data_IF_956704489571
#
_entry.id   IF_956704489571
#
_cell.length_a   1.000
_cell.length_b   1.000
_cell.length_c   1.000
_cell.angle_alpha   90.00
_cell.angle_beta   90.00
_cell.angle_gamma   90.00
#
_symmetry.space_group_name_H-M   'P 1'
#
loop_
_entity.id
_entity.type
_entity.pdbx_description
1 polymer ?
#
# COMPACT_ATOMS: atom_id res chain seq x y z
N UNK A 1 6.93 11.88 48.61
CA UNK A 1 7.05 12.29 47.56
C UNK A 1 8.11 11.54 47.03
N UNK A 2 7.48 10.45 45.64
CA UNK A 2 8.14 9.29 45.28
C UNK A 2 9.18 9.63 44.16
N UNK A 3 10.62 9.54 45.04
CA UNK A 3 11.39 9.92 43.48
C UNK A 3 11.48 8.49 42.47
N UNK A 4 11.12 9.18 41.52
CA UNK A 4 12.00 7.90 40.00
C UNK A 4 12.81 8.80 39.27
N UNK A 5 14.13 7.30 39.89
CA UNK A 5 15.12 7.83 39.64
C UNK A 5 15.51 6.40 37.99
N UNK A 6 15.61 7.54 37.58
CA UNK A 6 15.75 6.75 35.56
C UNK A 6 17.68 6.27 35.17
N UNK A 7 17.16 5.47 35.20
CA UNK A 7 18.99 4.51 35.01
C UNK A 7 19.31 5.18 33.98
N UNK A 8 20.64 4.79 33.66
CA UNK A 8 21.23 5.64 32.09
C UNK A 8 21.06 4.76 30.81
N UNK A 9 21.00 5.30 29.59
CA UNK A 9 20.36 4.67 28.79
C UNK A 9 21.03 3.58 28.43
N UNK A 10 20.48 2.25 28.03
CA UNK A 10 20.81 1.18 27.38
C UNK A 10 21.80 1.75 26.32
N UNK A 11 23.23 1.25 26.43
CA UNK A 11 24.01 1.03 25.11
C UNK A 11 23.28 0.76 23.97
N UNK A 12 23.39 1.52 22.61
CA UNK A 12 22.58 1.14 22.03
C UNK A 12 23.39 -0.25 21.09
N UNK A 13 23.23 -1.51 21.20
CA UNK A 13 23.40 -2.62 20.76
C UNK A 13 22.01 -3.39 20.39
N UNK A 14 21.29 -2.65 19.65
CA UNK A 14 19.97 -3.29 19.00
C UNK A 14 20.56 -2.86 17.34
N UNK A 15 20.64 -3.48 16.37
CA UNK A 15 21.11 -3.64 15.01
C UNK A 15 20.74 -2.28 13.99
N UNK A 16 22.11 -1.81 13.61
CA UNK A 16 21.80 -0.96 12.43
C UNK A 16 20.72 -1.35 11.40
N UNK A 17 19.46 -1.16 11.72
CA UNK A 17 18.27 -0.99 11.15
C UNK A 17 18.30 0.54 10.69
N UNK A 18 19.07 0.95 9.38
CA UNK A 18 18.42 2.46 9.19
C UNK A 18 17.60 2.77 8.83
N UNK A 19 16.56 3.88 9.24
CA UNK A 19 15.80 4.05 8.80
C UNK A 19 15.25 4.15 7.65
N UNK A 20 15.81 4.01 6.41
CA UNK A 20 16.12 3.90 5.02
C UNK A 20 15.91 2.20 4.92
N UNK A 21 15.80 0.94 5.55
CA UNK A 21 15.60 0.04 5.15
C UNK A 21 14.32 -0.53 4.96
N UNK A 22 13.41 -0.25 5.93
CA UNK A 22 11.71 -0.10 5.50
C UNK A 22 11.80 0.48 4.49
N UNK A 23 11.98 1.38 3.87
CA UNK A 23 11.48 1.74 2.38
C UNK A 23 11.77 1.37 1.44
N UNK A 24 13.19 0.69 1.17
CA UNK A 24 13.78 0.06 -0.13
C UNK A 24 13.17 -1.25 -0.21
N UNK A 25 12.64 -1.87 0.80
CA UNK A 25 11.84 -3.25 0.48
C UNK A 25 10.80 -3.28 -0.35
N UNK A 26 9.85 -1.69 -0.31
CA UNK A 26 8.65 -2.22 -0.98
C UNK A 26 8.64 -1.33 -2.89
N UNK A 27 9.95 -1.09 -3.13
CA UNK A 27 10.18 -0.78 -4.88
C UNK A 27 10.49 -1.67 -5.37
N UNK A 28 10.07 -3.07 -5.32
CA UNK A 28 9.90 -3.97 -5.70
C UNK A 28 8.75 -4.72 -6.39
N UNK A 29 7.55 -3.26 -6.08
CA UNK A 29 6.38 -3.57 -6.80
C UNK A 29 6.08 -2.39 -7.86
N UNK A 30 5.63 -3.32 -8.84
CA UNK A 30 5.39 -2.50 -10.34
C UNK A 30 4.79 -1.55 -9.85
N UNK A 31 4.82 -0.26 -10.75
CA UNK A 31 4.52 1.17 -10.76
C UNK A 31 3.18 0.90 -10.43
N UNK A 32 2.77 1.43 -9.38
CA UNK A 32 1.41 1.79 -8.84
C UNK A 32 0.95 2.91 -8.72
N UNK A 33 0.07 3.45 -9.48
CA UNK A 33 -0.46 5.29 -9.21
C UNK A 33 -1.65 5.02 -8.16
N UNK A 34 -1.35 6.09 -7.68
CA UNK A 34 -2.74 6.62 -6.89
C UNK A 34 -3.87 6.94 -7.24
N UNK A 35 -5.09 5.98 -6.77
CA UNK A 35 -6.33 6.98 -7.25
C UNK A 35 -7.32 7.69 -6.17
N UNK A 36 -7.71 8.44 -6.42
CA UNK A 36 -8.45 9.08 -5.41
C UNK A 36 -10.11 9.09 -5.83
N UNK A 37 -10.82 8.60 -5.31
CA UNK A 37 -12.13 8.82 -5.37
C UNK A 37 -12.99 9.28 -4.12
N UNK A 38 -14.26 9.66 -4.44
CA UNK A 38 -15.11 9.51 -3.45
C UNK A 38 -16.22 8.68 -3.50
N UNK A 39 -16.49 7.89 -2.36
CA UNK A 39 -17.40 6.75 -2.10
C UNK A 39 -18.35 7.44 -0.77
N UNK A 40 -19.84 6.84 -1.17
CA UNK A 40 -20.65 7.31 -0.01
C UNK A 40 -20.18 6.62 1.13
N UNK A 41 -20.76 6.96 2.34
CA UNK A 41 -20.41 6.59 3.72
C UNK A 41 -20.47 4.97 3.80
N UNK A 42 -22.06 4.94 3.69
CA UNK A 42 -22.26 3.57 3.52
C UNK A 42 -21.62 2.94 2.72
N UNK A 43 -21.59 3.15 1.72
CA UNK A 43 -20.73 1.76 0.62
C UNK A 43 -19.52 1.60 1.29
N UNK A 44 -18.86 2.88 1.56
CA UNK A 44 -17.33 2.41 2.51
C UNK A 44 -17.06 1.44 3.94
N UNK A 45 -18.54 1.97 4.35
CA UNK A 45 -18.41 1.06 5.55
C UNK A 45 -18.88 -0.35 4.76
N UNK A 46 -20.08 -0.51 4.50
CA UNK A 46 -20.19 -2.06 4.51
C UNK A 46 -19.00 -2.82 3.45
N UNK A 47 -17.94 -2.14 2.30
CA UNK A 47 -17.05 -2.82 2.23
C UNK A 47 -16.22 -3.09 2.89
N UNK A 48 -15.92 -2.35 3.81
CA UNK A 48 -14.93 -2.57 4.46
C UNK A 48 -15.30 -3.70 5.94
N UNK A 49 -16.56 -3.92 6.49
CA UNK A 49 -16.98 -4.44 7.10
C UNK A 49 -16.63 -6.49 6.06
N UNK A 50 -17.35 -6.19 4.86
CA UNK A 50 -17.11 -6.93 4.21
C UNK A 50 -15.74 -7.55 3.91
N UNK A 51 -14.50 -6.88 3.48
CA UNK A 51 -13.43 -7.39 3.25
C UNK A 51 -12.71 -7.36 4.58
N UNK A 52 -13.30 -6.74 5.90
CA UNK A 52 -12.64 -7.94 7.04
C UNK A 52 -13.08 -9.12 7.60
N UNK A 53 -14.94 -9.47 6.88
CA UNK A 53 -14.87 -10.61 7.52
C UNK A 53 -14.12 -11.68 6.38
N UNK A 54 -13.66 -11.13 5.57
CA UNK A 54 -13.23 -12.38 3.99
C UNK A 54 -11.48 -12.16 4.86
N UNK A 55 -11.31 -11.46 5.24
CA UNK A 55 -9.48 -11.10 5.47
C UNK A 55 -8.88 -10.68 4.37
N UNK A 56 -9.60 -9.76 3.72
CA UNK A 56 -9.36 -9.52 2.72
C UNK A 56 -8.68 -7.81 2.79
N UNK A 57 -7.43 -7.00 1.95
CA UNK A 57 -7.32 -5.71 1.95
C UNK A 57 -8.48 -5.26 0.67
N UNK A 58 -9.33 -3.85 1.56
CA UNK A 58 -9.95 -3.61 0.34
C UNK A 58 -9.46 -2.74 -0.80
N UNK A 59 -8.24 -2.63 -1.15
CA UNK A 59 -7.37 -2.39 -1.99
C UNK A 59 -7.06 -3.16 -2.94
N UNK A 60 -7.02 -4.51 -2.48
CA UNK A 60 -7.03 -5.88 -3.55
C UNK A 60 -7.84 -5.89 -4.41
N UNK A 61 -9.42 -5.76 -3.46
CA UNK A 61 -10.43 -6.05 -3.68
C UNK A 61 -10.88 -4.84 -5.08
N UNK A 62 -10.43 -3.55 -4.71
CA UNK A 62 -10.69 -2.42 -5.33
C UNK A 62 -10.03 -2.88 -7.00
N UNK A 63 -8.93 -3.44 -6.39
CA UNK A 63 -8.65 -3.94 -7.91
C UNK A 63 -8.47 -4.86 -8.67
N UNK A 64 -9.00 -5.72 -8.21
CA UNK A 64 -9.41 -6.72 -9.03
C UNK A 64 -11.05 -5.88 -10.22
N UNK A 65 -11.81 -5.41 -9.01
CA UNK A 65 -13.31 -4.97 -9.80
C UNK A 65 -12.35 -4.08 -10.55
N UNK A 66 -11.15 -3.17 -10.67
CA UNK A 66 -11.07 -2.21 -12.07
C UNK A 66 -10.49 -3.28 -12.72
N UNK A 67 -9.88 -4.07 -12.49
CA UNK A 67 -8.77 -5.00 -13.66
C UNK A 67 -10.28 -5.84 -14.28
N UNK A 68 -11.08 -6.45 -13.88
CA UNK A 68 -11.90 -7.40 -14.20
C UNK A 68 -12.71 -6.14 -15.25
N UNK A 69 -13.25 -4.85 -15.09
CA UNK A 69 -13.79 -4.13 -15.57
C UNK A 69 -13.24 -3.58 -16.79
N UNK A 70 -12.22 -3.20 -16.75
CA UNK A 70 -10.99 -2.57 -17.68
C UNK A 70 -10.21 -3.47 -18.41
N UNK A 71 -9.65 -4.38 -18.04
CA UNK A 71 -9.21 -5.37 -18.96
C UNK A 71 -9.44 -6.16 -20.01
N UNK A 72 -10.91 -6.28 -20.35
CA UNK A 72 -11.46 -6.65 -21.13
C UNK A 72 -11.91 -5.71 -22.71
N UNK A 73 -11.15 -4.89 -22.37
CA UNK A 73 -11.64 -3.53 -23.50
C UNK A 73 -10.50 -2.61 -23.19
N UNK A 74 -9.60 -2.48 -23.16
CA UNK A 74 -7.97 -1.20 -23.62
C UNK A 74 -7.53 -2.38 -24.58
N UNK A 75 -7.53 -3.18 -25.97
CA UNK A 75 -6.68 -3.39 -26.44
C UNK A 75 -6.26 -2.21 -27.27
N UNK A 76 -4.55 -2.12 -26.73
CA UNK A 76 -4.02 -1.01 -26.95
C UNK A 76 -3.22 -0.64 -28.27
N UNK A 77 -4.18 0.05 -28.94
CA UNK A 77 -3.98 0.69 -30.48
C UNK A 77 -2.51 1.86 -29.68
N UNK A 78 -1.48 1.24 -29.30
CA UNK A 78 -0.73 1.97 -28.73
C UNK A 78 0.71 1.71 -28.54
N UNK A 79 0.97 0.53 -29.29
CA UNK A 79 2.45 0.24 -30.21
C UNK A 79 3.22 1.06 -30.81
N UNK A 80 3.41 2.03 -30.42
CA UNK A 80 4.45 3.17 -30.86
C UNK A 80 5.82 2.81 -29.62
N UNK A 81 6.67 2.77 -30.33
CA UNK A 81 8.33 2.53 -30.06
C UNK A 81 8.87 3.22 -29.61
N UNK A 82 9.18 2.95 -28.32
CA UNK A 82 10.68 4.01 -28.10
C UNK A 82 11.83 2.89 -27.96
N UNK A 83 12.37 2.45 -29.05
CA UNK A 83 13.70 2.19 -29.04
C UNK A 83 14.48 2.98 -29.97
N UNK A 84 14.88 3.94 -29.44
CA UNK A 84 16.02 4.76 -29.52
C UNK A 84 17.01 6.00 -28.92
N UNK A 85 17.93 5.99 -28.73
CA UNK A 85 19.25 5.85 -28.74
C UNK A 85 20.28 6.10 -27.59
#
# INVERSE_FOLDING_TARGET
MKKVTFTPKPIAGAGNRSPDQWVTERSHAEPSKRLTIDIPSDLHRTMKVQCAVRGERMADVVRELLEKHFAAGYEESGGAGGTDH
#
